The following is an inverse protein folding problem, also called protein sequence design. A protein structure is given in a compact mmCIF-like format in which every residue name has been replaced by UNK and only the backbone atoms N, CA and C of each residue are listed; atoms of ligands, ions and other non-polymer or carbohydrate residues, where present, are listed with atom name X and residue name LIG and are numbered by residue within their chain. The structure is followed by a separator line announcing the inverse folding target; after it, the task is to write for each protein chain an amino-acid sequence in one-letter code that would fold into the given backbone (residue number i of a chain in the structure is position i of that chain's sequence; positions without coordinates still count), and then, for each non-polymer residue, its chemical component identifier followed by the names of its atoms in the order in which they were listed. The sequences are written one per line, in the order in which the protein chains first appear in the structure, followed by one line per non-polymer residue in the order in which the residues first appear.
data_IF_870697095505
#
_entry.id   IF_870697095505
#
_cell.length_a   1.000
_cell.length_b   1.000
_cell.length_c   1.000
_cell.angle_alpha   90.00
_cell.angle_beta   90.00
_cell.angle_gamma   90.00
#
_symmetry.space_group_name_H-M   'P 1'
#
loop_
_entity.id
_entity.type
_entity.pdbx_description
1 polymer ?
#
# COMPACT_ATOMS: atom_id res chain seq x y z
N UNK A 1 4.31 -2.55 13.51
CA UNK A 1 3.16 -3.50 12.44
C UNK A 1 2.48 -4.45 13.93
N UNK A 2 1.03 -3.98 13.74
CA UNK A 2 0.46 -4.40 14.65
C UNK A 2 -0.42 -5.87 14.11
N UNK A 3 -0.43 -7.26 14.15
CA UNK A 3 -1.06 -8.39 14.07
C UNK A 3 -2.60 -8.45 14.73
N UNK A 4 -3.85 -8.35 13.41
CA UNK A 4 -5.23 -8.39 14.12
C UNK A 4 -5.97 -9.52 13.61
N UNK A 5 -5.50 -10.29 12.94
CA UNK A 5 -5.55 -11.64 12.51
C UNK A 5 -5.06 -12.63 11.83
N UNK A 6 -5.44 -13.54 11.70
CA UNK A 6 -4.42 -14.63 10.78
C UNK A 6 -4.65 -14.01 9.20
N UNK A 7 -3.35 -14.00 9.17
CA UNK A 7 -2.60 -12.98 7.73
C UNK A 7 -3.11 -11.70 7.42
N UNK A 8 -3.62 -10.69 8.70
CA UNK A 8 -4.00 -9.42 8.32
C UNK A 8 -3.10 -8.91 9.49
N UNK A 9 -2.57 -7.37 8.99
CA UNK A 9 -1.75 -6.62 9.70
C UNK A 9 -2.32 -5.11 9.54
N UNK A 10 -1.95 -4.49 10.83
CA UNK A 10 -2.26 -2.85 10.39
C UNK A 10 -0.85 -2.32 11.13
N UNK A 11 -0.45 -1.26 9.89
CA UNK A 11 0.60 -0.51 9.90
C UNK A 11 0.44 1.06 9.48
N UNK A 12 0.75 1.98 10.02
CA UNK A 12 0.70 3.07 9.84
C UNK A 12 -0.96 4.21 9.01
N UNK A 13 -1.86 3.56 9.65
CA UNK A 13 -2.92 3.69 8.69
C UNK A 13 -3.71 2.73 7.54
N UNK A 14 -1.99 1.91 7.34
CA UNK A 14 -2.50 0.70 5.81
C UNK A 14 -3.38 -0.60 6.95
N UNK A 15 -3.94 -1.37 6.27
CA UNK A 15 -4.35 -2.79 6.52
C UNK A 15 -3.94 -3.84 5.31
N UNK A 16 -3.04 -4.03 5.60
CA UNK A 16 -2.17 -5.44 5.02
C UNK A 16 -2.84 -6.69 5.36
N UNK A 17 -3.32 -7.42 4.19
CA UNK A 17 -3.96 -8.74 4.13
C UNK A 17 -2.82 -9.76 3.21
N UNK A 18 -2.07 -10.71 3.71
CA UNK A 18 -1.94 -11.57 2.65
C UNK A 18 -2.78 -12.75 2.32
N UNK A 19 -2.92 -13.08 0.96
CA UNK A 19 -4.01 -13.28 0.37
C UNK A 19 -3.75 -15.03 0.40
N UNK A 20 -5.06 -15.45 0.35
CA UNK A 20 -4.90 -17.41 0.91
C UNK A 20 -4.64 -18.02 -0.42
N UNK A 21 -3.50 -19.14 -0.56
CA UNK A 21 -2.66 -19.21 -1.23
C UNK A 21 -3.60 -20.19 -2.12
N UNK A 22 -4.28 -20.19 -3.70
CA UNK A 22 -5.52 -20.92 -3.96
C UNK A 22 -4.57 -21.32 -5.41
N UNK A 23 -5.25 -22.12 -6.28
CA UNK A 23 -4.77 -22.92 -7.67
C UNK A 23 -4.78 -21.64 -8.27
N UNK A 24 -5.24 -20.53 -8.61
CA UNK A 24 -5.37 -19.13 -9.30
C UNK A 24 -4.48 -18.22 -8.81
N UNK A 25 -3.73 -18.20 -7.67
CA UNK A 25 -3.01 -17.25 -6.99
C UNK A 25 -1.95 -17.96 -6.02
N UNK A 26 -0.88 -18.72 -6.89
CA UNK A 26 0.17 -19.28 -6.71
C UNK A 26 1.22 -18.56 -5.31
N UNK A 27 0.98 -17.45 -5.82
CA UNK A 27 1.88 -16.35 -5.31
C UNK A 27 1.31 -16.05 -3.92
N UNK A 28 2.61 -15.37 -3.08
CA UNK A 28 2.36 -15.13 -1.85
C UNK A 28 1.82 -13.63 -1.99
N UNK A 29 0.94 -13.24 -2.64
CA UNK A 29 0.47 -12.11 -2.66
C UNK A 29 -0.27 -11.45 -1.45
N UNK A 30 -0.02 -10.06 -1.29
CA UNK A 30 -0.52 -8.66 -0.19
C UNK A 30 -1.77 -8.30 -0.73
N UNK A 31 -2.75 -7.61 -0.19
CA UNK A 31 -4.00 -6.80 -0.66
C UNK A 31 -3.64 -5.49 0.41
N UNK A 32 -3.38 -4.11 0.10
CA UNK A 32 -2.96 -3.48 1.08
C UNK A 32 -4.11 -2.08 0.28
N UNK A 33 -4.98 -1.71 2.04
CA UNK A 33 -5.81 -1.51 1.79
C UNK A 33 -4.74 0.40 2.48
N UNK A 34 -4.78 1.25 2.00
CA UNK A 34 -4.39 2.36 2.40
C UNK A 34 -5.89 3.71 2.72
N UNK A 35 -5.70 4.15 4.22
CA UNK A 35 -6.72 4.87 4.11
C UNK A 35 -5.98 6.34 4.13
N UNK A 36 -6.89 7.56 3.54
CA UNK A 36 -6.92 8.68 3.07
C UNK A 36 -7.33 9.70 4.56
N UNK A 37 -6.62 10.87 4.53
CA UNK A 37 -7.28 11.94 5.61
C UNK A 37 -8.72 12.00 5.05
N UNK A 38 -9.38 12.03 4.50
CA UNK A 38 -10.64 12.10 3.80
C UNK A 38 -11.47 10.66 4.52
N UNK A 39 -10.84 9.82 5.03
CA UNK A 39 -11.55 8.73 5.17
C UNK A 39 -11.78 7.19 4.05
N UNK A 40 -11.31 7.70 2.79
CA UNK A 40 -12.02 7.43 1.55
C UNK A 40 -10.80 5.47 1.47
N UNK A 41 -10.62 4.44 0.99
CA UNK A 41 -9.91 3.43 1.70
C UNK A 41 -9.31 3.17 -0.29
N UNK A 42 -8.35 3.16 -0.62
CA UNK A 42 -7.88 2.32 -1.52
C UNK A 42 -7.67 0.75 -1.39
N UNK A 43 -7.64 -0.12 -2.39
CA UNK A 43 -7.10 -0.92 -2.37
C UNK A 43 -5.89 -1.34 -3.39
N UNK A 44 -4.99 -2.17 -3.32
CA UNK A 44 -4.19 -2.22 -3.84
C UNK A 44 -3.19 -3.84 -3.86
N UNK A 45 -2.94 -4.61 -4.82
CA UNK A 45 -2.64 -5.40 -5.01
C UNK A 45 -0.53 -4.75 -4.25
N UNK A 46 0.28 -6.07 -3.47
CA UNK A 46 1.80 -5.21 -3.18
C UNK A 46 2.37 -4.89 -4.57
N UNK A 47 2.61 -5.51 -5.61
CA UNK A 47 3.02 -5.25 -6.60
C UNK A 47 2.95 -3.62 -7.23
N UNK A 48 1.22 -3.23 -6.87
CA UNK A 48 0.84 -2.37 -7.73
C UNK A 48 0.71 -0.89 -6.74
N UNK A 49 0.87 -1.14 -5.35
CA UNK A 49 1.08 -0.58 -4.28
C UNK A 49 2.94 -0.25 -4.58
N UNK A 50 3.34 -0.73 -4.50
CA UNK A 50 4.97 -0.41 -4.78
C UNK A 50 5.12 0.60 -5.54
N UNK A 51 4.10 0.03 -6.87
CA UNK A 51 4.75 0.76 -8.46
C UNK A 51 3.97 2.39 -7.72
N UNK A 52 2.42 2.42 -7.34
CA UNK A 52 2.01 3.47 -6.94
C UNK A 52 2.88 4.82 -6.40
N UNK A 53 3.37 3.72 -5.12
CA UNK A 53 3.75 5.23 -4.06
C UNK A 53 5.83 4.85 -4.87
N UNK A 54 5.90 4.24 -5.16
CA UNK A 54 6.77 4.80 -6.03
C UNK A 54 7.09 6.19 -6.87
N UNK A 55 6.12 5.99 -8.11
CA UNK A 55 5.73 7.15 -8.81
C UNK A 55 5.75 8.50 -7.68
N UNK A 56 4.30 8.48 -6.97
CA UNK A 56 4.33 8.96 -5.74
C UNK A 56 5.51 10.06 -5.12
N UNK A 57 6.35 9.13 -4.81
CA UNK A 57 7.86 9.68 -3.99
C UNK A 57 8.82 10.03 -5.32
N UNK A 58 8.41 10.22 -6.55
CA UNK A 58 9.32 10.22 -7.78
C UNK A 58 8.94 11.70 -7.66
N UNK A 59 7.36 12.23 -8.13
CA UNK A 59 6.46 13.29 -7.93
C UNK A 59 7.15 14.37 -7.05
N UNK A 60 6.97 13.68 -5.60
CA UNK A 60 7.82 14.77 -4.75
C UNK A 60 8.98 14.81 -4.40
N UNK A 61 9.59 14.46 -5.00
CA UNK A 61 10.73 14.26 -5.42
C UNK A 61 11.35 16.12 -6.05
N UNK A 62 10.58 15.55 -7.55
CA UNK A 62 10.31 16.52 -8.86
C UNK A 62 9.74 17.92 -7.98
N UNK A 63 8.93 17.84 -7.16
CA UNK A 63 7.78 19.05 -6.65
C UNK A 63 8.48 19.43 -5.93
N UNK A 64 9.46 19.15 -4.92
CA UNK A 64 9.95 19.66 -3.88
C UNK A 64 11.45 20.50 -4.10
N UNK A 65 11.69 20.04 -5.14
CA UNK A 65 12.71 21.24 -5.98
C UNK A 65 12.45 22.91 -6.35
N UNK A 66 10.67 22.97 -6.33
CA UNK A 66 10.39 24.49 -6.58
C UNK A 66 9.93 24.99 -6.01
N UNK A 67 9.97 25.04 -4.52
CA UNK A 67 9.94 26.15 -3.59
C UNK A 67 11.38 26.73 -2.81
N UNK A 68 12.32 27.16 -3.82
CA UNK A 68 13.10 27.41 -2.94
C UNK A 68 13.61 28.95 -4.39
N UNK A 69 12.93 29.79 -4.70
CA UNK A 69 12.97 30.99 -5.08
C UNK A 69 12.60 32.28 -4.37
#
# INVERSE_FOLDING_TARGET
MVPVGKNVYVYSGFTIRKSSRNYFNSSNAYLINKRDDSGAIDNYYGRDFALAEAMRTIDKLNNGDNNGS
#
